data_IF_892502931436
#
_entry.id   IF_892502931436
#
_cell.length_a   1.000
_cell.length_b   1.000
_cell.length_c   1.000
_cell.angle_alpha   90.00
_cell.angle_beta   90.00
_cell.angle_gamma   90.00
#
_symmetry.space_group_name_H-M   'P 1'
#
loop_
_entity.id
_entity.type
_entity.pdbx_description
1 polymer ?
#
# COMPACT_ATOMS: atom_id res chain seq x y z
N UNK A 1 -1.98 -10.62 -7.74
CA UNK A 1 -2.85 -10.91 -6.84
C UNK A 1 -4.02 -10.27 -7.27
N UNK A 2 -3.80 -9.07 -6.95
CA UNK A 2 -5.28 -8.31 -6.35
C UNK A 2 -6.50 -8.24 -7.67
N UNK A 3 -6.05 -8.12 -8.99
CA UNK A 3 -6.63 -8.54 -10.41
C UNK A 3 -7.56 -9.47 -10.09
N UNK A 4 -7.06 -10.54 -9.52
CA UNK A 4 -7.90 -12.49 -9.81
C UNK A 4 -8.93 -11.78 -8.77
N UNK A 5 -8.55 -11.49 -7.13
CA UNK A 5 -9.89 -11.23 -6.17
C UNK A 5 -10.45 -10.35 -6.79
N UNK A 6 -10.41 -9.03 -7.94
CA UNK A 6 -11.19 -8.28 -8.19
C UNK A 6 -12.33 -9.11 -8.90
N UNK A 7 -11.94 -9.93 -9.77
CA UNK A 7 -12.90 -10.75 -10.75
C UNK A 7 -13.28 -11.65 -9.92
N UNK A 8 -12.98 -12.13 -8.71
CA UNK A 8 -14.15 -12.95 -7.86
C UNK A 8 -15.15 -12.43 -7.07
N UNK A 9 -15.42 -11.13 -7.26
CA UNK A 9 -16.43 -10.44 -6.61
C UNK A 9 -16.10 -9.99 -5.23
N UNK A 10 -14.97 -9.78 -4.76
CA UNK A 10 -14.55 -9.80 -3.25
C UNK A 10 -15.10 -8.07 -3.23
N UNK A 11 -15.86 -7.86 -2.06
CA UNK A 11 -16.35 -7.07 -1.70
C UNK A 11 -14.69 -5.80 -1.38
N UNK A 12 -15.04 -4.74 -1.54
CA UNK A 12 -13.69 -3.36 -1.62
C UNK A 12 -13.21 -3.79 -0.14
N UNK A 13 -14.17 -3.73 0.65
CA UNK A 13 -13.21 -4.51 2.41
C UNK A 13 -12.51 -5.23 2.55
N UNK A 14 -12.66 -6.22 1.90
CA UNK A 14 -11.87 -7.56 1.93
C UNK A 14 -10.68 -7.62 1.13
N UNK A 15 -10.77 -7.11 -0.05
CA UNK A 15 -9.56 -6.78 -1.15
C UNK A 15 -8.35 -5.58 -0.54
N UNK A 16 -8.91 -4.84 -0.06
CA UNK A 16 -8.20 -3.43 1.71
C UNK A 16 -7.52 -4.66 2.31
N UNK A 17 -8.21 -5.57 3.30
CA UNK A 17 -7.65 -6.07 4.15
C UNK A 17 -6.49 -7.56 4.16
N UNK A 18 -6.93 -7.59 2.35
CA UNK A 18 -5.75 -8.65 2.10
C UNK A 18 -4.66 -7.81 1.36
N UNK A 19 -4.94 -6.56 0.96
CA UNK A 19 -3.43 -5.65 0.64
C UNK A 19 -3.20 -5.33 2.07
N UNK A 20 -3.79 -5.09 3.06
CA UNK A 20 -2.89 -4.53 4.60
C UNK A 20 -2.23 -5.84 5.19
N UNK A 21 -2.96 -7.19 4.93
CA UNK A 21 -2.40 -8.62 5.64
C UNK A 21 -0.91 -8.85 4.32
N UNK A 22 -0.81 -8.91 3.40
CA UNK A 22 -0.32 -9.48 2.91
C UNK A 22 0.38 -8.49 1.90
N UNK A 23 0.24 -7.57 1.49
CA UNK A 23 1.35 -6.42 0.36
C UNK A 23 1.78 -5.52 1.54
N UNK A 24 1.13 -4.81 2.42
CA UNK A 24 1.81 -3.87 3.04
C UNK A 24 2.83 -4.41 3.97
N UNK A 25 2.95 -5.46 5.10
CA UNK A 25 3.76 -5.97 5.35
C UNK A 25 5.38 -6.14 4.59
N UNK A 26 5.09 -6.51 3.55
CA UNK A 26 5.92 -7.42 2.77
C UNK A 26 6.83 -5.97 2.16
N UNK A 27 5.87 -5.20 1.84
CA UNK A 27 6.82 -3.80 1.78
C UNK A 27 7.46 -2.66 3.09
N UNK A 28 6.65 -3.13 4.05
CA UNK A 28 7.31 -2.30 4.95
C UNK A 28 9.01 -3.36 5.78
N UNK A 29 8.36 -4.74 6.01
CA UNK A 29 9.31 -5.76 6.14
C UNK A 29 10.38 -5.88 5.06
N UNK A 30 10.65 -5.35 3.46
CA UNK A 30 11.65 -5.11 2.85
C UNK A 30 12.08 -3.79 3.40
N UNK A 31 11.81 -3.12 4.12
CA UNK A 31 12.30 -1.79 4.39
C UNK A 31 13.84 -2.29 4.99
N UNK A 32 14.06 -3.19 5.88
CA UNK A 32 15.78 -3.32 6.40
C UNK A 32 16.46 -3.44 5.21
N UNK A 33 16.34 -4.47 4.07
CA UNK A 33 16.59 -4.48 2.90
C UNK A 33 17.18 -3.91 1.79
N UNK A 34 16.40 -2.66 2.37
CA UNK A 34 16.83 -1.42 1.49
C UNK A 34 17.00 -0.05 2.45
N UNK A 35 17.15 -0.08 3.66
CA UNK A 35 18.06 0.46 4.46
C UNK A 35 19.30 1.26 3.96
N UNK A 36 19.96 0.35 3.22
CA UNK A 36 21.45 0.79 2.73
C UNK A 36 21.49 1.82 1.74
N UNK A 37 20.40 2.20 0.99
CA UNK A 37 20.54 2.84 -0.32
C UNK A 37 19.01 3.14 -0.37
N UNK A 38 18.08 3.60 0.82
CA UNK A 38 16.67 4.00 -0.09
C UNK A 38 16.61 5.13 -0.41
N UNK A 39 16.72 5.56 -1.54
CA UNK A 39 17.06 7.32 -1.94
C UNK A 39 15.72 7.23 -1.74
N UNK A 40 15.47 8.43 -1.64
CA UNK A 40 14.12 9.54 -2.16
C UNK A 40 12.95 9.04 -3.44
N UNK A 41 13.77 8.40 -4.05
CA UNK A 41 13.11 7.22 -5.64
C UNK A 41 12.80 6.36 -5.33
N UNK A 42 13.05 5.82 -4.43
CA UNK A 42 13.15 4.19 -4.02
C UNK A 42 11.41 4.05 -3.43
N UNK A 43 11.52 5.29 -2.32
CA UNK A 43 10.15 5.58 -1.04
C UNK A 43 9.38 6.12 -2.42
N UNK A 44 9.44 6.76 -2.97
CA UNK A 44 8.42 7.12 -4.43
C UNK A 44 7.71 6.08 -5.40
N UNK A 45 8.99 5.10 -5.14
CA UNK A 45 8.23 3.90 -6.12
C UNK A 45 7.36 3.05 -5.61
N UNK A 46 7.57 3.12 -4.10
CA UNK A 46 7.02 1.74 -3.17
C UNK A 46 6.01 2.81 -3.01
N UNK A 47 5.49 4.00 -2.69
CA UNK A 47 4.43 4.64 -2.77
C UNK A 47 3.35 4.71 -3.97
N UNK A 48 4.11 4.61 -5.10
CA UNK A 48 3.44 3.94 -6.38
C UNK A 48 2.58 3.05 -6.43
N UNK A 49 3.45 1.87 -6.07
CA UNK A 49 2.68 0.30 -5.91
C UNK A 49 1.48 0.68 -4.84
N UNK A 50 1.17 1.39 -3.82
CA UNK A 50 0.14 1.64 -3.13
C UNK A 50 -0.57 1.96 -3.59
N UNK A 51 0.09 3.28 -4.39
CA UNK A 51 -1.84 4.01 -5.25
C UNK A 51 -1.92 3.17 -6.32
N UNK A 52 -1.28 2.36 -6.80
CA UNK A 52 -1.92 1.28 -8.56
C UNK A 52 -2.89 0.91 -7.43
N UNK A 53 -1.76 0.02 -6.46
CA UNK A 53 -3.24 -1.10 -5.57
C UNK A 53 -4.47 -0.31 -5.32
N UNK A 54 -4.37 0.71 -4.51
CA UNK A 54 -5.65 1.32 -3.92
C UNK A 54 -6.92 1.90 -5.16
N UNK A 55 -5.70 2.33 -6.32
CA UNK A 55 -6.75 2.70 -7.66
C UNK A 55 -7.78 1.38 -8.19
N UNK A 56 -6.95 0.14 -8.03
CA UNK A 56 -7.73 -1.17 -8.75
C UNK A 56 -8.41 -1.08 -8.01
N UNK A 57 -8.68 -1.12 -6.97
CA UNK A 57 -9.89 -1.47 -5.90
C UNK A 57 -10.69 -0.18 -5.76
N UNK A 58 -10.65 1.10 -5.52
CA UNK A 58 -10.92 1.77 -5.54
C UNK A 58 -11.14 2.80 -7.10
N UNK A 59 -11.64 2.34 -8.25
CA UNK A 59 -11.75 2.82 -9.32
C UNK A 59 -12.67 4.36 -9.18
N UNK A 60 -11.91 5.74 -9.24
CA UNK A 60 -12.57 6.95 -9.05
C UNK A 60 -12.21 7.76 -7.88
N UNK A 61 -11.75 7.13 -6.71
CA UNK A 61 -11.30 8.38 -5.79
C UNK A 61 -10.19 8.34 -5.45
N UNK A 62 -9.70 9.51 -5.06
CA UNK A 62 -8.60 10.45 -4.84
C UNK A 62 -7.91 9.48 -4.15
N UNK A 63 -6.27 9.55 -3.98
CA UNK A 63 -5.48 8.61 -3.19
C UNK A 63 -5.57 8.83 -1.59
N UNK A 64 -5.62 10.29 -1.63
CA UNK A 64 -5.87 10.60 -0.03
C UNK A 64 -7.20 10.25 0.64
N UNK A 65 -8.04 10.48 -0.33
CA UNK A 65 -9.63 10.35 0.06
C UNK A 65 -9.45 8.75 0.31
N UNK A 66 -9.34 7.75 -0.81
CA UNK A 66 -8.93 6.32 -0.44
C UNK A 66 -8.40 6.22 0.89
N UNK A 67 -7.26 6.06 1.11
CA UNK A 67 -6.61 6.23 2.29
C UNK A 67 -7.20 6.31 3.93
N UNK A 68 -7.95 7.67 3.95
CA UNK A 68 -9.14 7.98 4.63
C UNK A 68 -10.04 6.99 4.88
N UNK A 69 -10.10 6.59 4.15
CA UNK A 69 -11.97 5.46 3.99
C UNK A 69 -11.17 4.27 4.33
N UNK A 70 -10.09 3.92 3.81
CA UNK A 70 -9.34 2.34 4.27
C UNK A 70 -8.43 2.22 5.63
N UNK A 71 -8.66 3.89 6.08
CA UNK A 71 -7.92 4.40 7.54
C UNK A 71 -6.93 4.00 7.47
N UNK A 72 -5.77 4.35 6.31
CA UNK A 72 -4.19 3.60 6.37
C UNK A 72 -3.49 5.28 5.71
N UNK A 73 -2.06 5.14 6.85
CA UNK A 73 -1.55 5.84 6.45
C UNK A 73 -0.80 5.76 5.43
N UNK A 74 0.26 6.56 4.55
CA UNK A 74 1.51 6.41 3.37
C UNK A 74 2.14 5.70 4.13
N UNK A 75 3.27 4.74 3.12
CA UNK A 75 4.08 4.05 3.50
C UNK A 75 5.20 4.81 3.99
N UNK A 76 5.43 6.19 4.04
CA UNK A 76 6.35 6.46 4.21
C UNK A 76 6.07 6.94 5.71
N UNK A 77 5.18 7.82 5.98
CA UNK A 77 4.76 7.78 7.79
C UNK A 77 5.15 6.89 8.41
N UNK A 78 4.63 5.86 8.24
CA UNK A 78 4.76 4.59 8.78
C UNK A 78 6.04 4.05 9.01
N UNK A 79 6.98 4.25 7.96
CA UNK A 79 8.83 3.82 7.97
C UNK A 79 9.15 4.57 9.22
N UNK A 80 8.51 5.84 9.20
CA UNK A 80 9.09 7.05 10.00
C UNK A 80 9.11 6.48 11.28
N UNK A 81 8.10 6.06 11.67
CA UNK A 81 7.42 5.67 13.29
C UNK A 81 7.97 4.21 13.57
N UNK A 82 8.75 3.16 12.61
CA UNK A 82 9.34 2.29 12.70
C UNK A 82 10.43 2.54 13.12
N UNK A 83 11.09 3.13 12.26
CA UNK A 83 12.89 3.50 12.43
C UNK A 83 13.00 4.78 13.72
N UNK A 84 12.25 4.44 14.36
CA UNK A 84 12.32 5.29 16.20
C UNK A 84 12.62 4.51 16.75
#
# INVERSE_FOLDING_TARGET
MLYKLKRAGITQKDLVSVYVCVVRPVLEHACPMWHTNLTQYLSDNIEVIQKRALKCIFPGLGYAEILRRVNLDTLNVRRDSICQ
#
